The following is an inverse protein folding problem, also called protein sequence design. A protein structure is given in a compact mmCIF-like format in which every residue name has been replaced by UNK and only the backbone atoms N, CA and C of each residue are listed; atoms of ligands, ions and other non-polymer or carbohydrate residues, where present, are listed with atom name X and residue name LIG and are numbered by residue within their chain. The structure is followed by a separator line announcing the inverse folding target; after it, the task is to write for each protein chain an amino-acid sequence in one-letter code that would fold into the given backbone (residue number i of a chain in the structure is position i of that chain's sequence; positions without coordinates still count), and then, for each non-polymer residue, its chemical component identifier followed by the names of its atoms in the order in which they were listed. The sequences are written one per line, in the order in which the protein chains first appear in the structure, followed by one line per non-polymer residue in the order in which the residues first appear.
data_IF_239390476091
#
_entry.id   IF_239390476091
#
_cell.length_a   1.000
_cell.length_b   1.000
_cell.length_c   1.000
_cell.angle_alpha   90.00
_cell.angle_beta   90.00
_cell.angle_gamma   90.00
#
_symmetry.space_group_name_H-M   'P 1'
#
loop_
_entity.id
_entity.type
_entity.pdbx_description
1 polymer ?
#
# COMPACT_ATOMS: atom_id res chain seq x y z
N UNK A 1 25.98 -4.14 -9.63
CA UNK A 1 25.43 -3.80 -8.88
C UNK A 1 24.34 -3.13 -8.85
N UNK A 2 24.03 -2.11 -9.42
CA UNK A 2 23.27 -1.55 -9.14
C UNK A 2 21.66 -1.10 -9.52
N UNK A 3 21.15 -2.41 -10.36
CA UNK A 3 19.81 -2.96 -11.38
C UNK A 3 18.89 -2.88 -10.26
N UNK A 4 18.87 -3.53 -9.02
CA UNK A 4 18.02 -4.07 -8.21
C UNK A 4 17.66 -2.99 -7.34
N UNK A 5 18.25 -1.80 -7.01
CA UNK A 5 17.60 -0.20 -6.29
C UNK A 5 17.38 0.19 -7.71
N UNK A 6 17.51 0.06 -8.51
CA UNK A 6 16.21 1.06 -9.55
C UNK A 6 14.83 0.26 -9.72
N UNK A 7 14.91 -1.23 -9.74
CA UNK A 7 13.23 -1.58 -9.41
C UNK A 7 12.98 -1.21 -8.20
N UNK A 8 13.76 -1.11 -6.88
CA UNK A 8 12.77 -1.13 -6.25
C UNK A 8 12.45 0.46 -5.92
N UNK A 9 13.27 1.69 -6.34
CA UNK A 9 12.71 3.02 -6.68
C UNK A 9 11.36 2.65 -7.17
N UNK A 10 10.70 2.08 -8.56
CA UNK A 10 10.01 2.37 -9.59
C UNK A 10 8.93 1.50 -8.74
N UNK A 11 9.39 0.29 -8.12
CA UNK A 11 7.84 -0.15 -7.24
C UNK A 11 7.74 0.67 -5.62
N UNK A 12 8.51 1.27 -5.48
CA UNK A 12 8.21 2.38 -4.08
C UNK A 12 7.04 3.43 -4.96
N UNK A 13 7.70 4.16 -6.15
CA UNK A 13 7.02 4.76 -6.56
C UNK A 13 5.64 4.77 -7.26
N UNK A 14 5.12 3.27 -7.48
CA UNK A 14 4.07 2.36 -7.72
C UNK A 14 3.36 2.85 -6.44
N UNK A 15 3.70 2.38 -5.25
CA UNK A 15 2.94 2.09 -3.95
C UNK A 15 2.71 3.40 -3.76
N UNK A 16 3.54 4.50 -4.27
CA UNK A 16 3.18 6.01 -3.71
C UNK A 16 2.03 6.43 -4.59
N UNK A 17 2.17 5.85 -5.99
CA UNK A 17 0.87 6.63 -6.53
C UNK A 17 -0.39 5.63 -6.14
N UNK A 18 -0.47 4.55 -5.97
CA UNK A 18 -1.39 3.83 -5.04
C UNK A 18 -1.89 4.32 -3.54
N UNK A 19 -1.13 4.79 -3.21
CA UNK A 19 -1.70 5.44 -2.34
C UNK A 19 -2.02 6.98 -1.62
N UNK A 20 -2.02 7.59 -3.08
CA UNK A 20 -2.65 8.81 -3.26
C UNK A 20 -3.95 8.44 -3.92
N UNK A 21 -4.30 7.88 -5.11
CA UNK A 21 -4.97 7.37 -5.40
C UNK A 21 -6.45 6.96 -4.43
N UNK A 22 -5.68 5.79 -3.58
CA UNK A 22 -6.51 5.46 -2.10
C UNK A 22 -7.25 6.55 -1.56
N UNK A 23 -6.68 7.10 -0.88
CA UNK A 23 -6.90 9.00 -0.78
C UNK A 23 -7.89 9.74 -1.37
N UNK A 24 -7.79 9.88 -2.67
CA UNK A 24 -9.05 10.25 -3.46
C UNK A 24 -9.84 9.36 -3.82
N UNK A 25 -10.14 8.21 -3.96
CA UNK A 25 -10.87 7.49 -4.14
C UNK A 25 -12.14 7.28 -2.69
N UNK A 26 -11.27 6.96 -1.45
CA UNK A 26 -12.20 7.19 -0.44
C UNK A 26 -12.57 8.50 0.04
N UNK A 27 -11.90 9.75 0.12
CA UNK A 27 -12.25 10.81 0.59
C UNK A 27 -12.95 11.72 -0.48
N UNK A 28 -12.45 11.47 -1.50
CA UNK A 28 -12.78 12.52 -2.66
C UNK A 28 -13.73 11.96 -3.57
N UNK A 29 -14.04 10.33 -4.14
CA UNK A 29 -15.10 9.76 -4.12
C UNK A 29 -16.17 9.03 -3.72
N UNK A 30 -15.99 9.37 -2.56
CA UNK A 30 -16.88 8.63 -1.25
C UNK A 30 -17.12 7.28 -1.83
N UNK A 31 -16.98 6.32 -2.22
CA UNK A 31 -16.91 5.15 -3.20
C UNK A 31 -16.08 4.39 -2.15
N UNK A 32 -16.76 3.76 -0.87
CA UNK A 32 -16.29 2.75 -0.16
C UNK A 32 -15.70 1.23 -0.78
N UNK A 33 -17.17 0.82 -1.91
CA UNK A 33 -16.20 -0.51 -2.89
C UNK A 33 -15.32 -0.49 -3.72
N UNK A 34 -15.50 1.05 -4.47
CA UNK A 34 -13.37 1.10 -5.28
C UNK A 34 -12.40 1.44 -4.29
N UNK A 35 -12.67 2.02 -3.45
CA UNK A 35 -12.01 2.33 -2.24
C UNK A 35 -10.69 1.06 -1.59
N UNK A 36 -11.97 -0.05 -1.67
CA UNK A 36 -11.57 -0.66 -0.83
C UNK A 36 -10.37 -2.22 -1.45
N UNK A 37 -11.10 -1.97 -3.02
CA UNK A 37 -10.13 -3.24 -4.19
C UNK A 37 -9.22 -2.37 -4.38
N UNK A 38 -8.43 -0.53 -4.48
CA UNK A 38 -7.72 -0.38 -4.50
C UNK A 38 -6.77 -0.60 -3.41
N UNK A 39 -7.22 -0.59 -2.09
CA UNK A 39 -6.29 -0.95 -0.87
C UNK A 39 -5.55 -1.51 -1.05
N UNK A 40 -6.62 -2.73 -1.09
CA UNK A 40 -5.96 -4.41 -1.54
C UNK A 40 -4.57 -4.57 -2.37
N UNK A 41 -5.02 -3.39 -3.79
CA UNK A 41 -3.30 -3.21 -4.29
C UNK A 41 -2.45 -2.74 -3.89
N UNK A 42 -2.89 -1.60 -2.69
CA UNK A 42 -1.53 -1.14 -2.41
C UNK A 42 -1.29 -1.66 -1.66
N UNK A 43 -2.06 -3.03 -0.76
CA UNK A 43 -1.43 -3.30 0.07
C UNK A 43 -0.45 -4.64 -0.41
N UNK A 44 -0.95 -5.21 -1.29
CA UNK A 44 0.16 -6.01 -2.21
C UNK A 44 1.41 -5.04 -2.79
N UNK A 45 1.26 -4.37 -3.33
CA UNK A 45 2.41 -3.31 -3.53
C UNK A 45 3.23 -2.99 -2.37
N UNK A 46 2.87 -2.65 -1.25
CA UNK A 46 3.75 -2.59 -0.12
C UNK A 46 4.67 -3.91 0.46
N UNK A 47 4.23 -5.21 0.24
CA UNK A 47 3.94 -6.18 0.73
C UNK A 47 5.53 -6.41 -0.29
N UNK A 48 5.36 -6.29 -1.84
CA UNK A 48 6.37 -6.65 -2.86
C UNK A 48 7.68 -5.73 -2.55
N UNK A 49 7.14 -4.20 -2.27
CA UNK A 49 8.17 -3.61 -1.61
C UNK A 49 9.08 -4.00 -0.28
N UNK A 50 8.52 -4.46 0.40
CA UNK A 50 9.08 -4.97 1.58
C UNK A 50 10.08 -5.94 1.15
N UNK A 51 9.99 -6.81 0.30
CA UNK A 51 10.56 -8.31 0.10
C UNK A 51 11.67 -7.69 -0.70
N UNK A 52 11.68 -6.71 -1.24
CA UNK A 52 12.47 -5.95 -2.49
C UNK A 52 13.52 -5.30 -1.87
N UNK A 53 12.96 -4.75 -1.20
CA UNK A 53 13.79 -3.79 0.29
C UNK A 53 14.44 -5.13 1.23
N UNK A 54 13.56 -5.77 1.41
CA UNK A 54 14.45 -6.87 2.67
C UNK A 54 15.33 -7.35 1.86
N UNK A 55 15.80 -8.01 0.81
CA UNK A 55 16.87 -8.45 -0.39
C UNK A 55 17.86 -7.58 -0.47
N UNK A 56 17.73 -6.40 -0.66
CA UNK A 56 18.48 -5.27 -0.84
C UNK A 56 19.26 -4.73 0.63
N UNK A 57 18.88 -4.80 1.52
CA UNK A 57 18.62 -4.24 2.61
C UNK A 57 18.11 -4.50 4.02
N UNK A 58 18.20 -5.34 4.78
CA UNK A 58 17.52 -5.89 6.05
C UNK A 58 16.94 -4.75 7.07
N UNK A 59 17.64 -4.11 6.74
CA UNK A 59 17.33 -2.69 7.59
C UNK A 59 16.29 -1.84 7.06
N UNK A 60 15.97 -1.43 5.55
CA UNK A 60 15.31 -0.86 5.14
C UNK A 60 13.72 -1.80 4.99
N UNK A 61 13.35 -3.28 4.88
CA UNK A 61 12.69 -3.92 4.57
C UNK A 61 11.81 -3.92 5.99
N UNK A 62 12.96 -3.86 7.57
CA UNK A 62 12.23 -3.98 9.04
C UNK A 62 11.72 -2.40 9.03
N UNK A 63 11.46 -1.18 8.70
CA UNK A 63 10.85 -0.15 8.31
C UNK A 63 9.95 0.16 7.44
N UNK A 64 9.67 -0.83 6.58
CA UNK A 64 8.21 -1.11 6.22
C UNK A 64 7.26 -2.01 6.87
N UNK A 65 7.55 -2.65 7.40
CA UNK A 65 6.95 -3.21 8.74
C UNK A 65 5.73 -2.77 8.99
N UNK A 66 5.97 -1.71 10.01
CA UNK A 66 4.95 -0.80 10.63
C UNK A 66 4.27 -0.18 9.73
N UNK A 67 4.48 0.28 8.22
CA UNK A 67 3.51 1.03 7.29
C UNK A 67 2.54 -0.49 6.87
N UNK A 68 3.22 -1.42 6.58
CA UNK A 68 2.03 -2.44 6.32
C UNK A 68 1.09 -3.02 7.20
N UNK A 69 1.25 -2.60 8.79
CA UNK A 69 0.26 -2.72 9.67
C UNK A 69 -0.71 -1.77 9.83
N UNK A 70 -0.23 -0.79 9.28
CA UNK A 70 -0.87 0.56 9.21
C UNK A 70 -1.97 0.43 7.99
N UNK A 71 -1.73 0.19 6.24
CA UNK A 71 -2.23 -0.71 5.95
C UNK A 71 -3.29 -1.26 5.81
N UNK A 72 -3.04 -2.50 6.71
CA UNK A 72 -3.77 -3.41 7.12
C UNK A 72 -4.75 -2.75 7.84
N UNK A 73 -4.75 -2.22 9.14
CA UNK A 73 -6.04 -0.81 9.88
C UNK A 73 -6.47 -0.21 9.38
N UNK A 74 -6.12 0.59 8.33
CA UNK A 74 -7.01 1.39 6.93
C UNK A 74 -7.64 0.57 6.25
N UNK A 75 -7.53 -0.55 5.91
CA UNK A 75 -8.01 -1.70 5.20
C UNK A 75 -9.29 -2.20 5.89
N UNK A 76 -9.12 -2.51 6.56
CA UNK A 76 -10.18 -3.07 7.82
C UNK A 76 -11.36 -1.81 8.07
N UNK A 77 -10.85 -0.33 8.46
CA UNK A 77 -11.35 0.50 8.44
C UNK A 77 -12.50 0.85 6.87
N UNK A 78 -11.81 0.90 5.92
CA UNK A 78 -12.44 0.97 4.51
C UNK A 78 -13.56 -0.04 4.72
N UNK A 79 -13.29 -1.29 4.67
CA UNK A 79 -14.38 -2.63 4.95
C UNK A 79 -15.21 -2.32 5.64
N UNK A 80 -14.99 -1.94 7.21
CA UNK A 80 -16.24 -1.10 8.20
C UNK A 80 -17.00 -0.52 7.13
N UNK A 81 -16.47 0.64 6.90
CA UNK A 81 -16.75 2.02 6.35
C UNK A 81 -18.43 1.17 5.41
N UNK A 82 -17.80 0.30 4.58
CA UNK A 82 -18.52 -0.22 3.29
C UNK A 82 -20.08 -1.42 3.96
N UNK A 83 -18.88 -1.89 4.62
CA UNK A 83 -20.87 -2.50 5.43
C UNK A 83 -21.51 -1.87 6.17
N UNK A 84 -21.05 -0.97 7.22
CA UNK A 84 -22.01 0.20 7.46
C UNK A 84 -23.01 1.00 6.67
N UNK A 85 -22.07 1.14 5.31
CA UNK A 85 -23.14 2.35 4.36
C UNK A 85 -23.37 1.01 3.21
N UNK A 86 -23.91 -0.27 3.44
CA UNK A 86 -24.70 -1.02 2.36
C UNK A 86 -26.20 -1.08 2.86
#
# INVERSE_FOLDING_TARGET
EKKGVKLAVYVFGIQLALNVVWSLLFFGLQNPFFAFVEIVFLWIAILVNIILFYRISRKAGIILVPYILWVSFAAFLNYSVWVLNI
#
